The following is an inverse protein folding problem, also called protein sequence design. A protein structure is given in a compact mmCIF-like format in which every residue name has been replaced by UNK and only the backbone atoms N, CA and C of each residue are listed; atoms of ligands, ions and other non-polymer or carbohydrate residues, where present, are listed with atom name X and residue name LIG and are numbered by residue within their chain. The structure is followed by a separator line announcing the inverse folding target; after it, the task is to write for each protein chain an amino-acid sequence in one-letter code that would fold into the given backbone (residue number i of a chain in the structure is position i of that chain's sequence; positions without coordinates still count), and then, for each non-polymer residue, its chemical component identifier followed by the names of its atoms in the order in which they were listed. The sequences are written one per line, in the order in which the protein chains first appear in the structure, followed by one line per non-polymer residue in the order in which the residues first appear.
data_IF_794619379885
#
_entry.id   IF_794619379885
#
_cell.length_a   1.000
_cell.length_b   1.000
_cell.length_c   1.000
_cell.angle_alpha   90.00
_cell.angle_beta   90.00
_cell.angle_gamma   90.00
#
_symmetry.space_group_name_H-M   'P 1'
#
loop_
_entity.id
_entity.type
_entity.pdbx_description
1 polymer ?
#
# COMPACT_ATOMS: atom_id res chain seq x y z
N UNK A 1 -49.58 -39.33 30.75
CA UNK A 1 -50.31 -38.17 30.78
C UNK A 1 -50.37 -37.32 30.32
N UNK A 2 -51.30 -36.67 29.29
CA UNK A 2 -52.21 -36.36 29.12
C UNK A 2 -52.25 -34.64 28.39
N UNK A 3 -52.27 -34.66 26.84
CA UNK A 3 -53.64 -33.88 26.08
C UNK A 3 -52.73 -32.47 26.71
N UNK A 4 -51.70 -31.82 25.76
CA UNK A 4 -51.51 -29.92 24.87
C UNK A 4 -51.30 -30.22 23.37
N UNK A 5 -52.42 -30.82 23.07
CA UNK A 5 -53.21 -30.97 21.46
C UNK A 5 -54.42 -30.92 21.68
N UNK A 6 -54.55 -29.65 21.57
CA UNK A 6 -56.41 -29.07 21.80
C UNK A 6 -56.50 -27.50 21.48
N UNK A 7 -55.46 -26.64 21.53
CA UNK A 7 -55.85 -25.19 21.45
C UNK A 7 -55.62 -24.42 19.94
N UNK A 8 -54.00 -24.87 19.00
CA UNK A 8 -54.10 -24.90 17.34
C UNK A 8 -55.09 -25.14 16.44
N UNK A 9 -56.21 -26.22 16.65
CA UNK A 9 -57.18 -26.36 15.57
C UNK A 9 -58.52 -25.59 15.77
N UNK A 10 -58.62 -24.74 16.84
CA UNK A 10 -60.14 -24.36 16.87
C UNK A 10 -60.26 -22.78 16.56
N UNK A 11 -59.37 -21.85 16.03
CA UNK A 11 -59.14 -20.57 15.51
C UNK A 11 -59.35 -20.55 14.30
N UNK A 12 -59.40 -21.65 13.29
CA UNK A 12 -59.17 -21.38 11.76
C UNK A 12 -60.34 -21.81 11.20
N UNK A 13 -61.37 -21.44 12.07
CA UNK A 13 -62.89 -22.13 11.24
C UNK A 13 -64.30 -20.84 11.15
N UNK A 14 -63.56 -19.62 11.60
CA UNK A 14 -64.81 -18.52 11.65
C UNK A 14 -63.77 -17.73 10.80
N UNK A 15 -64.66 -17.50 9.48
CA UNK A 15 -64.05 -16.84 8.37
C UNK A 15 -65.11 -15.44 8.97
N UNK A 16 -64.85 -14.55 9.20
CA UNK A 16 -64.97 -12.97 8.46
C UNK A 16 -64.08 -12.73 7.30
N UNK A 17 -65.39 -12.90 6.36
CA UNK A 17 -64.99 -12.79 5.48
C UNK A 17 -64.05 -11.42 4.92
N UNK A 18 -63.00 -11.41 4.24
CA UNK A 18 -62.09 -10.41 3.44
C UNK A 18 -61.43 -9.87 4.65
N UNK A 19 -61.11 -9.36 5.54
CA UNK A 19 -60.51 -8.77 6.32
C UNK A 19 -59.20 -9.55 7.17
N UNK A 20 -59.96 -11.04 7.50
CA UNK A 20 -58.74 -11.71 8.28
C UNK A 20 -57.55 -12.54 7.15
N UNK A 21 -57.60 -12.55 5.88
CA UNK A 21 -56.32 -12.70 4.89
C UNK A 21 -55.03 -11.49 5.17
N UNK A 22 -56.18 -10.04 5.00
CA UNK A 22 -54.99 -8.96 5.19
C UNK A 22 -54.32 -9.07 5.89
N UNK A 23 -54.81 -9.41 7.44
CA UNK A 23 -54.15 -8.94 8.34
C UNK A 23 -53.47 -10.67 8.50
N UNK A 24 -53.22 -11.56 8.15
CA UNK A 24 -52.33 -12.24 7.89
C UNK A 24 -51.55 -12.52 7.16
N UNK A 25 -51.78 -12.00 5.99
CA UNK A 25 -50.79 -10.64 4.89
C UNK A 25 -49.52 -10.16 5.40
N UNK A 26 -50.17 -9.47 6.15
CA UNK A 26 -49.69 -8.21 7.09
C UNK A 26 -48.41 -8.80 7.69
N UNK A 27 -48.88 -10.20 8.55
CA UNK A 27 -48.37 -10.33 9.77
C UNK A 27 -47.33 -11.09 9.38
N UNK A 28 -47.36 -11.72 8.10
CA UNK A 28 -46.90 -12.64 7.36
C UNK A 28 -45.38 -12.17 6.76
N UNK A 29 -46.06 -10.64 6.08
CA UNK A 29 -44.55 -10.05 5.73
C UNK A 29 -43.84 -9.09 6.16
N UNK A 30 -44.57 -8.86 8.06
CA UNK A 30 -43.97 -8.10 8.70
C UNK A 30 -42.79 -9.23 9.57
N UNK A 31 -42.88 -10.19 9.64
CA UNK A 31 -42.10 -11.51 10.14
C UNK A 31 -40.76 -11.44 9.19
N UNK A 32 -41.19 -11.76 7.47
CA UNK A 32 -40.47 -11.44 6.64
C UNK A 32 -39.40 -10.48 6.70
N UNK A 33 -40.12 -8.81 6.66
CA UNK A 33 -38.87 -7.85 6.96
C UNK A 33 -37.99 -8.09 8.65
N UNK A 34 -38.60 -8.31 9.49
CA UNK A 34 -37.50 -8.48 10.50
C UNK A 34 -36.88 -9.37 10.61
N UNK A 35 -36.98 -10.65 9.78
CA UNK A 35 -35.90 -11.76 9.79
C UNK A 35 -34.67 -10.99 9.29
N UNK A 36 -34.94 -9.73 7.79
CA UNK A 36 -33.83 -9.52 7.05
C UNK A 36 -32.62 -8.36 7.96
N UNK A 37 -32.96 -8.08 9.09
CA UNK A 37 -32.28 -6.77 9.75
C UNK A 37 -31.12 -7.71 10.52
N UNK A 38 -30.72 -8.91 11.05
CA UNK A 38 -30.03 -9.87 11.49
C UNK A 38 -28.69 -10.14 10.61
N UNK A 39 -28.70 -9.53 9.28
CA UNK A 39 -27.38 -10.42 8.35
C UNK A 39 -26.39 -8.94 8.73
N UNK A 40 -25.33 -9.10 9.37
CA UNK A 40 -24.27 -8.16 9.71
C UNK A 40 -23.35 -8.95 8.73
N UNK A 41 -22.80 -8.41 7.57
CA UNK A 41 -21.63 -8.46 7.02
C UNK A 41 -20.50 -9.21 7.69
N UNK A 42 -20.07 -9.96 6.94
CA UNK A 42 -18.59 -11.25 7.61
C UNK A 42 -17.40 -9.50 7.49
N UNK A 43 -16.69 -9.46 8.81
CA UNK A 43 -15.67 -8.90 8.12
C UNK A 43 -14.93 -8.94 7.57
N UNK A 44 -14.07 -8.17 6.78
CA UNK A 44 -13.38 -8.18 5.68
C UNK A 44 -11.83 -8.57 6.21
N UNK A 45 -11.35 -9.74 5.71
CA UNK A 45 -10.41 -10.19 6.12
C UNK A 45 -9.11 -8.84 6.30
N UNK A 46 -8.04 -8.76 7.33
CA UNK A 46 -7.01 -7.67 7.63
C UNK A 46 -6.13 -7.81 6.43
N UNK A 47 -5.76 -7.04 5.62
CA UNK A 47 -4.28 -6.64 4.56
C UNK A 47 -3.18 -7.59 5.27
N UNK A 48 -2.50 -8.49 4.54
CA UNK A 48 -1.35 -8.93 4.73
C UNK A 48 -0.57 -7.94 5.05
N UNK A 49 0.58 -7.78 5.65
CA UNK A 49 1.83 -6.99 6.46
C UNK A 49 2.39 -6.68 4.75
N UNK A 50 2.49 -5.64 4.74
CA UNK A 50 3.37 -5.04 3.87
C UNK A 50 5.24 -5.61 3.85
N UNK A 51 6.00 -5.62 3.19
CA UNK A 51 7.31 -6.17 3.09
C UNK A 51 7.77 -5.05 4.08
N UNK A 52 8.99 -4.85 4.45
CA UNK A 52 10.01 -3.66 5.02
C UNK A 52 10.61 -3.49 3.65
N UNK A 53 10.58 -2.04 3.69
CA UNK A 53 11.34 -1.45 3.12
C UNK A 53 12.82 -1.65 2.44
N UNK A 54 13.67 -2.23 1.66
CA UNK A 54 15.01 -2.19 1.54
C UNK A 54 15.43 -1.39 1.40
N UNK A 55 16.83 -0.37 1.87
CA UNK A 55 17.07 1.04 1.56
C UNK A 55 18.72 0.43 1.05
N UNK A 56 18.62 0.36 -0.29
CA UNK A 56 19.86 0.25 -1.09
C UNK A 56 20.91 1.77 -1.39
N UNK A 57 20.89 2.39 0.04
CA UNK A 57 21.89 3.42 -0.28
C UNK A 57 23.56 3.26 -0.46
N UNK A 58 24.02 3.70 -0.97
CA UNK A 58 25.65 3.81 -1.33
C UNK A 58 26.24 5.00 0.14
N UNK A 59 27.00 3.74 0.90
CA UNK A 59 27.93 3.84 2.08
C UNK A 59 28.57 5.84 1.71
N UNK A 60 28.62 6.09 2.79
CA UNK A 60 28.83 7.51 3.26
C UNK A 60 30.43 7.77 2.31
N UNK A 61 31.72 6.81 2.58
CA UNK A 61 32.75 6.45 2.07
C UNK A 61 33.32 6.35 0.46
N UNK A 62 31.73 6.02 -0.62
CA UNK A 62 31.61 6.41 -2.08
C UNK A 62 30.73 8.31 -2.14
N UNK A 63 30.34 8.62 -1.71
CA UNK A 63 30.15 10.15 -1.47
C UNK A 63 31.01 11.16 -0.86
N UNK A 64 31.80 10.77 -0.63
CA UNK A 64 32.91 12.14 -0.13
C UNK A 64 33.28 12.16 -1.32
N UNK A 65 33.34 13.97 -1.12
CA UNK A 65 33.45 14.94 -1.77
C UNK A 65 35.08 14.90 -1.97
N UNK A 66 35.02 14.73 -3.37
CA UNK A 66 36.39 15.26 -4.17
C UNK A 66 36.73 16.79 -4.31
N UNK A 67 37.50 17.76 -3.63
CA UNK A 67 37.79 18.78 -4.38
C UNK A 67 38.03 19.26 -5.58
N UNK A 68 37.40 20.16 -6.27
CA UNK A 68 37.32 20.80 -7.49
C UNK A 68 38.94 21.42 -7.32
N UNK A 69 40.00 20.55 -8.78
CA UNK A 69 40.81 22.11 -9.00
C UNK A 69 40.57 23.30 -8.87
N UNK A 70 41.91 23.98 -8.42
CA UNK A 70 41.38 26.01 -7.86
C UNK A 70 42.00 26.02 -9.58
N UNK A 71 41.09 26.94 -10.17
CA UNK A 71 41.32 27.65 -10.98
C UNK A 71 42.62 28.52 -11.29
N UNK A 72 43.49 29.13 -11.77
CA UNK A 72 44.41 30.12 -11.85
C UNK A 72 43.64 30.96 -11.75
N UNK A 73 44.41 32.53 -10.61
CA UNK A 73 43.87 33.80 -10.54
C UNK A 73 44.75 34.79 -10.91
N UNK A 74 44.21 35.87 -11.12
CA UNK A 74 44.98 37.06 -11.65
C UNK A 74 46.25 37.19 -13.04
N UNK A 75 47.39 37.52 -13.02
CA UNK A 75 47.89 37.15 -14.99
C UNK A 75 48.14 35.92 -15.15
N UNK A 76 47.59 35.23 -15.32
CA UNK A 76 47.91 33.94 -15.96
C UNK A 76 48.43 33.21 -17.23
N UNK A 77 49.38 32.73 -17.13
CA UNK A 77 49.72 32.23 -18.69
C UNK A 77 49.38 30.80 -19.37
N UNK A 78 49.35 30.60 -20.54
CA UNK A 78 48.40 29.85 -21.61
C UNK A 78 48.85 28.29 -20.84
N UNK A 79 49.94 28.18 -20.33
CA UNK A 79 50.40 26.59 -19.51
C UNK A 79 49.91 26.87 -18.16
N UNK A 80 49.24 28.04 -17.67
CA UNK A 80 48.52 27.03 -16.30
C UNK A 80 47.51 26.75 -16.34
N UNK A 81 46.82 27.64 -17.90
CA UNK A 81 45.41 27.11 -18.15
C UNK A 81 45.20 25.65 -18.58
N UNK A 82 46.63 25.08 -19.24
CA UNK A 82 46.19 24.37 -19.90
C UNK A 82 46.51 22.98 -18.82
N UNK A 83 47.39 22.97 -17.72
CA UNK A 83 47.42 22.46 -16.67
C UNK A 83 45.95 21.91 -15.80
N UNK A 84 45.46 23.12 -15.76
CA UNK A 84 44.25 23.56 -15.10
C UNK A 84 43.36 22.95 -15.30
N UNK A 85 42.90 23.03 -16.99
CA UNK A 85 42.04 21.94 -18.00
C UNK A 85 42.50 20.26 -18.04
N UNK A 86 43.44 20.11 -17.61
CA UNK A 86 43.71 18.64 -17.59
C UNK A 86 43.64 18.21 -16.06
N UNK A 87 43.84 18.90 -15.27
CA UNK A 87 43.50 18.37 -13.85
C UNK A 87 42.14 18.64 -13.71
N UNK A 88 41.13 19.74 -14.19
CA UNK A 88 39.83 19.35 -14.36
C UNK A 88 39.34 18.57 -15.15
N UNK A 89 39.49 17.93 -15.91
CA UNK A 89 39.04 16.86 -17.03
C UNK A 89 39.61 15.23 -16.14
N UNK A 90 40.54 15.42 -15.68
CA UNK A 90 40.86 14.18 -14.89
C UNK A 90 39.71 13.69 -13.74
N UNK A 91 39.77 15.55 -12.88
CA UNK A 91 38.59 15.46 -11.80
C UNK A 91 37.26 15.03 -11.74
N UNK A 92 36.94 15.71 -13.26
CA UNK A 92 35.48 15.23 -13.76
C UNK A 92 35.34 13.90 -14.27
N UNK A 93 36.56 13.20 -14.65
CA UNK A 93 35.83 11.71 -15.47
C UNK A 93 36.30 10.87 -14.03
N UNK A 94 36.99 11.14 -12.91
CA UNK A 94 36.81 10.17 -11.74
C UNK A 94 35.38 10.49 -11.11
N UNK A 95 35.19 11.41 -11.12
CA UNK A 95 33.51 11.97 -10.18
C UNK A 95 32.41 10.92 -11.31
N UNK A 96 32.35 10.85 -12.41
CA UNK A 96 31.73 10.12 -13.39
C UNK A 96 31.77 8.72 -13.08
N UNK A 97 33.06 8.06 -13.27
CA UNK A 97 33.59 6.76 -11.93
C UNK A 97 32.87 6.27 -10.89
N UNK A 98 33.04 7.28 -10.15
CA UNK A 98 31.95 7.10 -8.86
C UNK A 98 30.92 7.00 -9.18
N UNK A 99 30.28 7.84 -9.56
CA UNK A 99 28.48 7.45 -10.18
C UNK A 99 28.55 6.33 -10.81
N UNK A 100 28.91 5.86 -11.62
CA UNK A 100 29.01 4.63 -12.21
C UNK A 100 29.38 3.08 -10.93
N UNK A 101 30.29 3.66 -10.18
CA UNK A 101 30.45 2.53 -9.34
C UNK A 101 29.55 2.55 -8.23
N UNK A 102 28.63 3.70 -8.09
CA UNK A 102 27.26 3.92 -6.66
C UNK A 102 26.43 3.46 -7.27
N UNK A 103 26.00 3.17 -9.03
CA UNK A 103 25.15 2.67 -9.63
C UNK A 103 24.95 0.82 -9.94
N UNK A 104 26.38 0.74 -9.52
CA UNK A 104 25.98 -0.63 -10.12
C UNK A 104 26.37 -1.23 -8.45
N UNK A 105 26.37 -0.73 -7.51
CA UNK A 105 26.99 -0.52 -5.82
C UNK A 105 24.92 -1.15 -5.40
N UNK A 106 24.30 0.24 -5.69
CA UNK A 106 22.24 0.15 -5.73
C UNK A 106 22.02 -0.93 -6.61
N UNK A 107 22.34 -1.48 -7.70
CA UNK A 107 22.12 -2.43 -8.70
C UNK A 107 22.15 -3.97 -8.12
N UNK A 108 23.71 -4.69 -7.35
CA UNK A 108 23.53 -5.35 -6.42
C UNK A 108 23.28 -5.44 -5.98
N UNK A 109 22.98 -4.42 -4.18
CA UNK A 109 22.05 -4.68 -3.51
C UNK A 109 20.78 -4.74 -3.54
N UNK A 110 20.24 -4.06 -4.61
CA UNK A 110 18.81 -4.85 -5.27
C UNK A 110 18.55 -6.19 -5.73
N UNK A 111 19.31 -6.71 -6.71
CA UNK A 111 19.83 -8.36 -6.39
C UNK A 111 20.01 -8.82 -5.52
N UNK A 112 20.54 -8.73 -4.68
CA UNK A 112 20.78 -9.66 -2.67
C UNK A 112 19.65 -9.78 -2.27
N UNK A 113 18.83 -8.53 -2.12
CA UNK A 113 17.70 -8.28 -0.86
C UNK A 113 16.35 -8.83 -1.58
N UNK A 114 16.31 -9.61 -3.08
CA UNK A 114 15.23 -10.12 -3.65
C UNK A 114 14.87 -11.35 -3.11
#
# INVERSE_FOLDING_TARGET
MIIAAGIVCSLMMTVHRGKGLLVWWMVMWSLIVLTGCTSRPAPLPEPAPLPAPILCAAPAAMTEHEPMPRAPRGDYTQQEVALYLLALHRWGSRGWQRLAAIHDYTRQCRVREQ
#
